data_IF_375906690862
#
_entry.id   IF_375906690862
#
_cell.length_a   1.000
_cell.length_b   1.000
_cell.length_c   1.000
_cell.angle_alpha   90.00
_cell.angle_beta   90.00
_cell.angle_gamma   90.00
#
_symmetry.space_group_name_H-M   'P 1'
#
loop_
_entity.id
_entity.type
_entity.pdbx_description
1 polymer ?
#
# COMPACT_ATOMS: atom_id res chain seq x y z
N UNK A 1 -5.60 0.12 23.95
CA UNK A 1 -4.74 -0.07 22.76
C UNK A 1 -4.57 -1.53 22.47
N UNK A 2 -3.98 -2.31 22.90
CA UNK A 2 -4.31 -4.10 22.70
C UNK A 2 -5.29 -4.40 21.80
N UNK A 3 -6.32 -4.07 22.15
CA UNK A 3 -7.58 -4.85 21.23
C UNK A 3 -7.40 -3.89 19.82
N UNK A 4 -7.29 -3.13 19.28
CA UNK A 4 -6.46 -2.53 17.75
C UNK A 4 -5.65 -3.26 17.57
N UNK A 5 -4.00 -3.49 18.21
CA UNK A 5 -3.51 -3.97 17.62
C UNK A 5 -3.02 -5.45 17.09
N UNK A 6 -3.92 -6.23 18.05
CA UNK A 6 -4.03 -7.42 18.05
C UNK A 6 -5.26 -8.01 16.69
N UNK A 7 -6.43 -7.02 16.81
CA UNK A 7 -6.76 -7.03 15.08
C UNK A 7 -5.93 -6.73 14.28
N UNK A 8 -5.00 -5.97 14.28
CA UNK A 8 -4.03 -5.21 13.02
C UNK A 8 -3.37 -6.77 12.78
N UNK A 9 -2.62 -7.24 13.57
CA UNK A 9 -1.81 -8.75 13.71
C UNK A 9 -2.30 -9.53 13.21
N UNK A 10 -3.87 -10.02 13.76
CA UNK A 10 -4.98 -10.83 13.23
C UNK A 10 -5.08 -10.68 11.67
N UNK A 11 -5.33 -9.62 11.17
CA UNK A 11 -5.36 -9.40 9.57
C UNK A 11 -3.78 -9.29 8.91
N UNK A 12 -2.55 -9.08 9.62
CA UNK A 12 -1.55 -9.08 9.31
C UNK A 12 -1.44 -10.46 8.38
N UNK A 13 -1.35 -11.53 9.45
CA UNK A 13 -0.66 -13.26 9.70
C UNK A 13 -2.03 -13.53 8.13
N UNK A 14 -3.19 -12.62 8.52
CA UNK A 14 -3.86 -13.71 7.87
C UNK A 14 -3.44 -13.48 5.49
N UNK A 15 -2.67 -12.52 6.05
CA UNK A 15 -2.51 -11.34 4.19
C UNK A 15 -1.25 -12.19 4.39
N UNK A 16 -0.24 -12.38 5.22
CA UNK A 16 0.56 -13.43 4.81
C UNK A 16 0.79 -15.11 4.88
N UNK A 17 0.01 -15.49 5.29
CA UNK A 17 -0.36 -17.21 5.36
C UNK A 17 -1.13 -16.98 3.74
N UNK A 18 -1.98 -16.27 3.42
CA UNK A 18 -2.65 -16.16 1.77
C UNK A 18 -1.49 -15.83 1.27
N UNK A 19 -0.82 -14.86 0.92
CA UNK A 19 0.57 -14.59 -0.19
C UNK A 19 0.97 -15.61 -0.07
N UNK A 20 1.69 -16.35 1.00
CA UNK A 20 3.13 -17.31 0.96
C UNK A 20 2.09 -18.65 0.00
N UNK A 21 0.96 -19.03 0.29
CA UNK A 21 0.15 -20.16 -0.70
C UNK A 21 -0.68 -19.66 -1.71
N UNK A 22 0.22 -18.34 -2.97
CA UNK A 22 -0.44 -17.68 -3.68
C UNK A 22 0.92 -18.39 -4.92
N UNK A 23 0.36 -19.17 -6.14
CA UNK A 23 1.48 -19.46 -7.40
C UNK A 23 2.53 -18.53 -7.63
N UNK A 24 3.66 -18.56 -7.49
CA UNK A 24 5.18 -17.55 -7.31
C UNK A 24 4.69 -16.50 -8.31
N UNK A 25 4.06 -16.85 -9.81
CA UNK A 25 3.91 -16.04 -11.19
C UNK A 25 2.96 -14.52 -10.47
N UNK A 26 1.54 -15.60 -9.79
CA UNK A 26 0.31 -14.78 -9.95
C UNK A 26 0.89 -13.57 -8.65
N UNK A 27 1.77 -14.33 -7.00
CA UNK A 27 2.60 -13.56 -6.51
C UNK A 27 3.41 -12.00 -6.83
N UNK A 28 4.17 -12.24 -8.05
CA UNK A 28 4.56 -11.50 -8.51
C UNK A 28 3.49 -10.35 -9.52
N UNK A 29 3.07 -10.45 -10.21
CA UNK A 29 2.07 -9.78 -10.67
C UNK A 29 1.35 -9.41 -9.82
N UNK A 30 1.10 -9.86 -8.76
CA UNK A 30 0.62 -8.75 -7.53
C UNK A 30 1.22 -7.47 -7.04
N UNK A 31 2.65 -7.73 -6.78
CA UNK A 31 3.37 -7.61 -6.55
C UNK A 31 3.65 -5.92 -7.03
N UNK A 32 3.66 -6.80 -8.69
CA UNK A 32 4.35 -5.19 -9.50
C UNK A 32 2.83 -4.32 -9.73
N UNK A 33 1.78 -4.80 -9.64
CA UNK A 33 0.67 -3.86 -10.12
C UNK A 33 0.40 -3.31 -8.25
N UNK A 34 1.15 -3.41 -6.95
CA UNK A 34 0.61 -2.56 -5.73
C UNK A 34 2.12 -1.39 -6.27
N UNK A 35 3.38 -1.81 -7.22
CA UNK A 35 4.33 -0.69 -6.93
C UNK A 35 3.74 -0.21 -8.07
N UNK A 36 2.99 -0.61 -9.43
CA UNK A 36 2.68 1.02 -10.40
C UNK A 36 1.58 1.51 -9.27
N UNK A 37 0.28 1.29 -8.93
CA UNK A 37 -0.27 1.68 -8.31
C UNK A 37 -0.22 2.51 -7.11
N UNK A 38 0.94 2.31 -6.22
CA UNK A 38 2.04 3.04 -5.07
C UNK A 38 2.34 4.47 -6.46
N UNK A 39 3.10 3.95 -6.96
CA UNK A 39 3.79 5.18 -8.45
C UNK A 39 2.57 5.95 -8.76
N UNK A 40 1.91 5.30 -9.21
CA UNK A 40 0.67 6.17 -9.84
C UNK A 40 -0.12 7.15 -8.53
N UNK A 41 -0.33 7.19 -7.16
CA UNK A 41 -0.36 7.31 -6.28
C UNK A 41 0.30 9.01 -5.93
N UNK A 42 1.67 8.34 -5.84
CA UNK A 42 2.90 9.29 -5.74
C UNK A 42 2.77 9.95 -6.89
N UNK A 43 2.59 10.32 -8.18
CA UNK A 43 2.68 11.05 -9.36
C UNK A 43 1.16 12.06 -9.03
N UNK A 44 0.09 10.99 -8.84
CA UNK A 44 -1.33 11.84 -8.56
C UNK A 44 -0.76 12.89 -7.32
N UNK A 45 -0.26 12.73 -6.29
CA UNK A 45 -0.25 13.61 -5.02
C UNK A 45 0.60 14.19 -5.55
N UNK A 46 1.67 14.45 -6.45
CA UNK A 46 2.68 15.66 -6.96
C UNK A 46 2.04 16.43 -7.86
N UNK A 47 0.97 16.10 -8.74
CA UNK A 47 0.54 16.75 -9.43
C UNK A 47 -1.05 17.77 -8.89
N UNK A 48 -1.29 17.31 -7.59
CA UNK A 48 -2.01 18.03 -7.24
C UNK A 48 -1.36 18.87 -6.12
N UNK A 49 -0.34 18.69 -5.87
CA UNK A 49 0.10 20.41 -4.81
C UNK A 49 1.12 21.37 -6.23
N UNK A 50 0.46 21.46 -7.06
CA UNK A 50 0.69 22.45 -8.33
C UNK A 50 -0.28 23.88 -7.86
N UNK A 51 0.46 24.93 -7.74
CA UNK A 51 -0.36 26.29 -6.95
C UNK A 51 -0.88 27.11 -8.09
N UNK A 52 -1.96 26.58 -8.45
CA UNK A 52 -3.10 27.19 -9.37
C UNK A 52 -4.16 27.80 -8.36
N UNK A 53 -3.94 28.98 -8.51
CA UNK A 53 -4.81 30.14 -7.35
C UNK A 53 -6.15 29.40 -6.58
N UNK A 54 -5.73 29.00 -5.11
CA UNK A 54 -7.14 28.50 -4.71
C UNK A 54 -7.94 29.20 -3.43
N UNK A 55 -9.32 29.28 -3.94
CA UNK A 55 -10.02 29.89 -3.33
C UNK A 55 -9.99 28.98 -1.88
N UNK A 56 -10.20 30.01 -0.76
CA UNK A 56 -10.05 29.47 0.43
C UNK A 56 -11.17 28.17 0.87
N UNK A 57 -11.87 27.81 0.17
CA UNK A 57 -12.94 26.63 0.53
C UNK A 57 -12.53 25.41 -0.48
N UNK A 58 -11.72 25.56 -1.93
CA UNK A 58 -11.03 24.56 -2.54
C UNK A 58 -9.70 23.58 -2.28
N UNK A 59 -9.11 24.32 -1.22
CA UNK A 59 -7.76 24.15 -0.63
C UNK A 59 -8.14 22.72 0.35
N UNK A 60 -9.06 23.09 1.36
CA UNK A 60 -9.49 22.04 2.47
C UNK A 60 -9.34 20.55 1.16
N UNK A 61 -10.61 20.32 0.69
CA UNK A 61 -10.84 19.39 -0.20
C UNK A 61 -9.75 18.90 -1.06
N UNK A 62 -8.41 19.27 -1.53
CA UNK A 62 -7.55 18.74 -2.17
C UNK A 62 -6.45 18.01 -0.92
N UNK A 63 -6.21 19.21 -0.05
CA UNK A 63 -5.55 18.52 0.87
C UNK A 63 -6.16 17.42 1.16
N UNK A 64 -6.99 16.91 2.08
CA UNK A 64 -7.62 15.75 2.46
C UNK A 64 -7.42 14.37 1.11
N UNK A 65 -7.83 14.86 0.10
CA UNK A 65 -7.75 13.97 -1.30
C UNK A 65 -5.92 13.89 -1.15
N UNK A 66 -5.17 14.00 -1.49
CA UNK A 66 -3.13 14.04 -1.38
C UNK A 66 -3.44 13.60 -0.35
N UNK A 67 -3.74 13.79 1.01
CA UNK A 67 -3.40 12.81 2.07
C UNK A 67 -4.01 11.66 2.17
N UNK A 68 -5.24 11.11 1.54
CA UNK A 68 -5.46 10.02 1.43
C UNK A 68 -4.90 9.37 0.16
N UNK A 69 -4.21 9.71 -1.04
CA UNK A 69 -3.42 9.29 -1.66
C UNK A 69 -1.97 8.78 -1.74
N UNK A 70 -1.50 9.64 -0.58
CA UNK A 70 -0.20 9.65 0.23
C UNK A 70 -0.44 8.19 0.97
N UNK A 71 -1.70 8.26 1.75
CA UNK A 71 -2.00 7.51 2.65
C UNK A 71 -1.77 6.11 1.50
N UNK A 72 -3.30 5.83 0.85
CA UNK A 72 -3.13 4.60 -0.13
C UNK A 72 -1.49 4.34 -0.71
N UNK A 73 -0.78 5.22 -0.94
CA UNK A 73 -0.04 4.47 -1.60
C UNK A 73 1.10 4.30 -0.93
N UNK A 74 1.41 4.72 0.31
CA UNK A 74 2.01 4.13 1.61
C UNK A 74 1.85 2.67 2.01
N UNK A 75 0.38 2.69 1.84
CA UNK A 75 -0.12 1.01 2.02
C UNK A 75 0.18 -0.17 0.96
N UNK A 76 -0.01 0.47 0.19
CA UNK A 76 0.44 -0.16 -1.41
C UNK A 76 1.61 -0.62 -1.23
N UNK A 77 2.64 0.55 -0.87
CA UNK A 77 4.15 0.16 -0.72
C UNK A 77 4.21 -0.61 -0.04
N UNK A 78 3.48 -1.20 1.51
CA UNK A 78 3.69 -1.95 2.38
C UNK A 78 3.30 -3.42 2.09
N UNK A 79 2.30 -3.54 1.25
CA UNK A 79 1.98 -4.60 0.88
C UNK A 79 2.44 -5.14 -0.64
N UNK A 80 3.27 -4.40 -1.45
CA UNK A 80 4.31 -4.68 -1.87
C UNK A 80 5.23 -5.23 -1.74
N UNK A 81 6.13 -5.00 -0.41
CA UNK A 81 7.06 -5.22 0.58
C UNK A 81 7.01 -6.42 0.95
N UNK A 82 5.30 -6.87 1.94
CA UNK A 82 4.94 -8.19 2.25
C UNK A 82 5.11 -9.26 1.20
N UNK A 83 4.63 -8.82 0.06
CA UNK A 83 4.73 -9.44 -1.19
C UNK A 83 5.89 -10.04 -1.94
N UNK A 84 6.59 -9.51 -1.62
CA UNK A 84 8.44 -9.38 -2.11
C UNK A 84 9.18 -10.77 -0.85
N UNK A 85 8.68 -10.46 -0.01
CA UNK A 85 9.21 -10.83 1.50
C UNK A 85 8.38 -12.96 1.31
N UNK A 86 7.45 -12.58 0.52
CA UNK A 86 6.72 -14.09 0.65
C UNK A 86 6.97 -14.57 -0.62
N UNK A 87 7.60 -14.26 -1.27
CA UNK A 87 8.09 -15.25 -2.61
C UNK A 87 9.50 -15.42 -2.14
N UNK A 88 10.26 -15.00 -0.78
CA UNK A 88 11.37 -15.29 -0.76
C UNK A 88 11.22 -16.19 0.67
N UNK A 89 9.96 -15.76 1.33
CA UNK A 89 9.70 -16.99 2.39
C UNK A 89 10.23 -18.67 2.44
N UNK A 90 9.59 -19.50 1.50
CA UNK A 90 9.62 -20.62 1.02
C UNK A 90 11.24 -21.20 1.17
N UNK A 91 12.19 -19.81 0.53
CA UNK A 91 13.82 -20.23 0.43
C UNK A 91 14.17 -19.84 1.70
N UNK A 92 13.44 -19.36 2.75
CA UNK A 92 13.89 -19.18 4.26
C UNK A 92 13.69 -20.02 4.97
N UNK A 93 12.47 -20.84 4.74
CA UNK A 93 11.75 -21.90 5.39
C UNK A 93 10.83 -21.22 6.93
N UNK A 94 10.42 -20.02 6.09
CA UNK A 94 9.13 -19.18 6.99
C UNK A 94 8.12 -19.54 6.14
N UNK A 95 8.02 -20.22 5.52
CA UNK A 95 5.90 -20.45 4.65
C UNK A 95 5.94 -21.31 5.51
#
# INVERSE_FOLDING_TARGET
>A
MEPVLSTIASWASGLWTWMVHLNGMLQVVLVLLCVLASGACAVAGRRMGSPMMESVGQSAGRTAVTVALWVAGTVLMLIALLGIAAVFAPLVGLA
#
